data_IF_502836596731
#
_entry.id   IF_502836596731
#
_cell.length_a   1.000
_cell.length_b   1.000
_cell.length_c   1.000
_cell.angle_alpha   90.00
_cell.angle_beta   90.00
_cell.angle_gamma   90.00
#
_symmetry.space_group_name_H-M   'P 1'
#
loop_
_entity.id
_entity.type
_entity.pdbx_description
1 polymer ?
#
# COMPACT_ATOMS: atom_id res chain seq x y z
N UNK A 1 -25.60 -32.11 15.66
CA UNK A 1 -25.30 -31.46 14.49
C UNK A 1 -26.13 -30.06 14.30
N UNK A 2 -25.76 -29.09 14.23
CA UNK A 2 -26.16 -27.57 13.59
C UNK A 2 -24.73 -26.21 13.56
N UNK A 3 -24.27 -26.50 12.42
CA UNK A 3 -23.48 -25.20 12.01
C UNK A 3 -24.32 -24.48 11.31
N UNK A 4 -24.44 -22.99 12.14
CA UNK A 4 -24.89 -22.16 11.83
C UNK A 4 -24.06 -21.59 10.56
N UNK A 5 -24.02 -21.54 8.87
CA UNK A 5 -23.74 -21.00 8.52
C UNK A 5 -23.73 -19.66 8.47
N UNK A 6 -23.14 -18.58 9.23
CA UNK A 6 -23.39 -17.42 8.55
C UNK A 6 -23.29 -16.95 6.99
N UNK A 7 -24.77 -16.48 6.57
CA UNK A 7 -24.44 -15.92 5.13
C UNK A 7 -23.25 -14.47 5.17
N UNK A 8 -22.14 -14.85 4.70
CA UNK A 8 -21.39 -13.73 4.57
C UNK A 8 -22.09 -12.72 2.98
N UNK A 9 -22.86 -11.41 3.78
CA UNK A 9 -23.48 -10.34 2.40
C UNK A 9 -22.13 -9.94 1.68
N UNK A 10 -22.73 -10.62 0.48
CA UNK A 10 -21.16 -10.24 -0.66
C UNK A 10 -22.27 -9.07 -0.58
N UNK A 11 -21.21 -7.75 -0.23
CA UNK A 11 -21.73 -6.57 -0.65
C UNK A 11 -20.88 -6.26 -2.31
N UNK A 12 -20.99 -6.27 -2.88
CA UNK A 12 -20.29 -5.83 -4.31
C UNK A 12 -20.12 -4.70 -4.23
N UNK A 13 -18.15 -4.50 -3.33
CA UNK A 13 -17.64 -3.18 -3.14
C UNK A 13 -17.36 -2.42 -4.26
N UNK A 14 -18.45 -1.45 -4.84
CA UNK A 14 -18.14 0.08 -5.33
C UNK A 14 -16.77 0.08 -5.12
N UNK A 15 -15.71 0.18 -6.56
CA UNK A 15 -14.10 0.84 -5.98
C UNK A 15 -14.75 1.97 -7.11
N UNK A 16 -13.91 3.31 -6.45
CA UNK A 16 -14.09 4.15 -6.95
C UNK A 16 -13.23 4.45 -8.41
N UNK A 17 -13.54 5.13 -9.30
CA UNK A 17 -13.30 5.34 -10.37
C UNK A 17 -12.14 6.07 -10.62
N UNK A 18 -11.44 7.02 -9.94
CA UNK A 18 -10.13 7.77 -9.99
C UNK A 18 -9.09 6.23 -8.64
N UNK A 19 -9.66 5.40 -8.03
CA UNK A 19 -8.91 4.99 -7.69
C UNK A 19 -8.68 3.64 -8.64
N UNK A 20 -9.47 3.32 -9.59
CA UNK A 20 -8.92 2.19 -10.99
C UNK A 20 -8.04 3.28 -11.66
N UNK A 21 -8.10 4.59 -11.99
CA UNK A 21 -7.16 5.10 -13.20
C UNK A 21 -6.11 5.53 -12.21
N UNK A 22 -6.27 5.72 -10.87
CA UNK A 22 -4.40 5.61 -10.17
C UNK A 22 -3.64 3.86 -10.18
N UNK A 23 -4.52 3.16 -10.19
CA UNK A 23 -3.68 1.72 -10.40
C UNK A 23 -3.06 1.36 -11.91
N UNK A 24 -4.04 1.53 -12.59
CA UNK A 24 -3.89 1.54 -14.22
C UNK A 24 -2.36 2.19 -14.12
N UNK A 25 -2.46 3.66 -13.59
CA UNK A 25 -1.37 4.71 -13.59
C UNK A 25 -0.10 3.53 -13.02
N UNK A 26 -0.21 3.08 -12.07
CA UNK A 26 1.00 2.16 -11.45
C UNK A 26 1.50 0.90 -11.95
N UNK A 27 0.51 0.53 -13.01
CA UNK A 27 0.98 -0.78 -14.00
C UNK A 27 1.85 -0.23 -15.24
N UNK A 28 1.25 1.36 -15.94
CA UNK A 28 1.76 1.58 -17.14
C UNK A 28 3.04 1.98 -16.77
N UNK A 29 3.38 2.52 -15.71
CA UNK A 29 4.64 2.89 -15.51
C UNK A 29 5.89 2.05 -14.81
N UNK A 30 5.76 0.95 -14.81
CA UNK A 30 6.11 -0.07 -14.01
C UNK A 30 7.04 -0.87 -15.83
N UNK A 31 6.10 -0.71 -16.94
CA UNK A 31 6.42 -0.92 -18.16
C UNK A 31 7.43 -0.27 -18.74
N UNK A 32 7.30 1.06 -18.53
CA UNK A 32 8.24 1.84 -19.27
C UNK A 32 9.50 1.70 -19.15
N UNK A 33 10.14 1.17 -18.70
CA UNK A 33 11.65 1.19 -18.82
C UNK A 33 12.39 0.61 -20.27
N UNK A 34 13.29 1.92 -21.31
CA UNK A 34 14.01 1.10 -21.80
C UNK A 34 14.56 -0.09 -22.11
N UNK A 35 13.71 -0.88 -22.68
CA UNK A 35 14.42 -2.78 -22.78
C UNK A 35 15.53 -2.75 -23.61
N UNK A 36 16.86 -1.98 -23.09
CA UNK A 36 17.95 -2.56 -23.84
C UNK A 36 18.15 -4.43 -22.95
N UNK A 37 18.07 -5.58 -24.43
CA UNK A 37 17.76 -6.60 -23.49
C UNK A 37 19.30 -7.56 -22.61
N UNK A 38 19.16 -7.55 -21.57
CA UNK A 38 19.86 -8.72 -20.89
C UNK A 38 19.65 -9.41 -20.44
N UNK A 39 19.36 -10.57 -20.78
CA UNK A 39 19.26 -11.80 -20.79
C UNK A 39 19.54 -11.79 -18.54
N UNK A 40 18.70 -11.85 -17.91
CA UNK A 40 18.73 -12.41 -17.09
C UNK A 40 17.57 -12.49 -16.29
N UNK A 41 15.84 -12.65 -15.97
CA UNK A 41 14.50 -13.04 -15.35
C UNK A 41 14.05 -11.74 -14.45
N UNK A 42 14.85 -10.60 -14.43
CA UNK A 42 14.17 -9.57 -13.61
C UNK A 42 13.44 -8.70 -14.94
N UNK A 43 11.92 -8.57 -14.04
CA UNK A 43 11.11 -6.99 -14.05
C UNK A 43 11.70 -5.90 -14.07
N UNK A 44 11.95 -4.80 -15.12
CA UNK A 44 12.24 -3.94 -14.21
C UNK A 44 11.56 -3.46 -13.46
N UNK A 45 12.23 -3.22 -12.01
CA UNK A 45 11.48 -3.18 -10.70
C UNK A 45 11.08 -2.13 -10.68
N UNK A 46 9.97 -2.28 -10.89
CA UNK A 46 8.77 -0.34 -10.71
C UNK A 46 9.44 0.47 -9.69
N UNK A 47 9.92 1.83 -10.00
CA UNK A 47 10.19 2.29 -8.73
C UNK A 47 9.00 2.95 -7.61
N UNK A 48 8.77 2.49 -6.70
CA UNK A 48 7.41 2.65 -5.98
C UNK A 48 7.39 3.93 -6.38
N UNK A 49 5.88 4.73 -6.12
CA UNK A 49 5.17 5.79 -6.23
C UNK A 49 5.38 6.12 -4.37
N UNK A 50 5.80 7.75 -4.54
CA UNK A 50 5.58 8.20 -3.40
C UNK A 50 4.35 9.17 -2.51
N UNK A 51 3.76 8.89 -1.63
CA UNK A 51 3.08 9.71 -1.22
C UNK A 51 2.96 10.01 0.53
N UNK A 52 2.22 11.38 0.30
CA UNK A 52 1.89 11.34 2.12
C UNK A 52 0.99 11.38 1.97
N UNK A 53 0.36 10.41 3.46
CA UNK A 53 -0.77 9.88 3.81
C UNK A 53 -1.62 10.48 4.72
N UNK A 54 -2.19 11.07 4.50
CA UNK A 54 -3.14 11.46 6.35
C UNK A 54 -4.36 10.95 6.14
N UNK A 55 -5.35 11.03 7.61
CA UNK A 55 -6.15 10.71 7.89
C UNK A 55 -7.45 11.66 7.49
N UNK A 56 -8.91 11.64 7.74
CA UNK A 56 -9.74 12.62 7.74
C UNK A 56 -9.90 13.86 8.46
N UNK A 57 -8.87 13.75 9.76
CA UNK A 57 -8.63 14.37 10.59
C UNK A 57 -7.37 15.53 9.89
N UNK A 58 -6.80 15.22 9.24
CA UNK A 58 -5.27 15.78 8.65
C UNK A 58 -4.14 14.82 9.13
N UNK A 59 -4.39 14.31 9.95
CA UNK A 59 -3.26 13.48 11.00
C UNK A 59 -2.44 13.29 10.13
N UNK A 60 -0.96 13.34 10.23
CA UNK A 60 -0.06 13.14 9.22
C UNK A 60 0.72 11.67 9.68
N UNK A 61 1.12 11.23 9.27
CA UNK A 61 1.90 9.28 9.58
C UNK A 61 3.50 10.29 9.98
N UNK A 62 3.30 9.04 11.09
CA UNK A 62 5.04 9.76 11.32
C UNK A 62 5.71 8.46 12.16
N UNK A 63 7.27 8.04 12.06
CA UNK A 63 7.83 6.87 12.60
C UNK A 63 7.89 7.37 13.91
N UNK A 64 7.42 6.30 14.84
CA UNK A 64 7.78 6.32 16.41
C UNK A 64 8.03 5.19 17.26
N UNK A 65 9.11 4.97 17.40
CA UNK A 65 9.58 3.61 18.14
C UNK A 65 8.95 2.12 17.39
N UNK A 66 9.29 2.61 16.25
CA UNK A 66 9.07 1.45 15.27
C UNK A 66 8.03 1.17 14.76
N UNK A 67 6.90 1.72 15.33
CA UNK A 67 5.85 1.86 14.49
C UNK A 67 4.82 3.23 14.04
N UNK A 68 4.11 2.77 12.88
CA UNK A 68 3.64 4.21 12.26
C UNK A 68 2.41 4.98 12.86
N UNK A 69 2.14 6.06 13.20
CA UNK A 69 1.41 6.60 14.42
C UNK A 69 0.78 8.09 13.59
N UNK A 70 -0.24 8.00 13.71
CA UNK A 70 -1.20 9.08 13.26
C UNK A 70 -1.10 10.32 14.24
N UNK A 71 -0.35 11.66 14.02
CA UNK A 71 -0.31 12.48 14.44
C UNK A 71 -0.72 13.86 14.18
N UNK A 72 -0.64 14.94 14.81
CA UNK A 72 -0.80 16.45 14.28
C UNK A 72 0.89 16.67 13.64
N UNK A 73 0.74 16.76 12.70
CA UNK A 73 2.35 16.95 12.18
C UNK A 73 2.22 19.02 11.34
N UNK A 74 2.57 19.92 12.61
CA UNK A 74 2.43 21.13 11.56
C UNK A 74 3.63 22.25 12.15
N UNK A 75 4.02 22.76 11.62
CA UNK A 75 5.48 23.77 12.22
C UNK A 75 6.48 22.99 11.78
N UNK A 76 7.15 22.72 13.20
CA UNK A 76 8.67 22.17 13.63
C UNK A 76 7.82 21.05 13.36
N UNK A 77 7.44 19.85 13.38
CA UNK A 77 7.41 18.86 13.83
C UNK A 77 7.09 17.71 11.98
N UNK A 78 6.91 19.01 10.93
CA UNK A 78 6.24 18.41 9.97
C UNK A 78 7.10 17.98 9.46
N UNK A 79 8.40 18.03 9.65
CA UNK A 79 9.71 17.18 8.80
C UNK A 79 9.86 15.96 9.02
N UNK A 80 9.27 15.39 10.11
CA UNK A 80 8.51 13.50 11.11
C UNK A 80 7.44 13.14 9.73
N UNK A 81 6.59 13.82 9.31
CA UNK A 81 6.20 12.99 8.31
C UNK A 81 6.66 12.21 7.42
N UNK A 82 6.04 10.57 7.71
CA UNK A 82 6.72 9.62 7.01
C UNK A 82 6.08 9.72 5.44
N UNK A 83 7.32 9.63 4.65
CA UNK A 83 6.69 8.92 3.12
C UNK A 83 6.04 7.69 2.96
N UNK A 84 4.93 7.28 2.47
CA UNK A 84 4.77 6.41 2.08
C UNK A 84 4.98 5.54 0.21
N UNK A 85 5.99 4.79 0.23
CA UNK A 85 5.93 4.10 -0.62
C UNK A 85 4.74 2.71 -1.48
N UNK A 86 4.50 2.92 -2.64
CA UNK A 86 3.44 2.50 -3.19
C UNK A 86 3.62 2.00 -4.51
N UNK A 87 3.39 0.48 -4.14
CA UNK A 87 3.69 -0.59 -5.58
C UNK A 87 2.38 -1.01 -5.97
N UNK A 88 1.99 -1.84 -7.34
CA UNK A 88 0.98 -2.34 -7.29
C UNK A 88 1.16 -4.11 -7.08
N UNK A 89 0.19 -4.40 -6.34
CA UNK A 89 0.30 -6.24 -6.15
C UNK A 89 -0.19 -6.87 -7.29
N UNK A 90 0.13 -7.55 -8.58
CA UNK A 90 0.01 -8.16 -9.33
C UNK A 90 -0.76 -10.02 -8.69
N UNK A 91 -0.69 -10.23 -7.84
CA UNK A 91 -0.78 -11.29 -7.30
C UNK A 91 -2.43 -11.62 -7.01
N UNK A 92 -2.99 -10.27 -6.55
CA UNK A 92 -3.92 -10.09 -5.98
C UNK A 92 -5.39 -9.85 -7.24
N UNK A 93 -6.28 -10.15 -7.18
CA UNK A 93 -7.25 -9.56 -8.04
C UNK A 93 -7.26 -8.30 -8.30
N UNK A 94 -6.93 -7.67 -9.46
CA UNK A 94 -6.73 -6.59 -10.37
C UNK A 94 -7.84 -5.71 -10.19
N UNK A 95 -9.16 -6.10 -9.96
CA UNK A 95 -10.14 -5.33 -9.47
C UNK A 95 -10.71 -4.44 -8.92
N UNK A 96 -10.16 -4.45 -7.74
CA UNK A 96 -9.49 -4.55 -6.10
C UNK A 96 -8.51 -3.56 -6.16
N UNK A 97 -7.87 -2.75 -7.27
CA UNK A 97 -6.53 -2.36 -6.68
C UNK A 97 -5.72 -2.41 -5.71
N UNK A 98 -5.53 -3.69 -6.02
CA UNK A 98 -4.34 -4.19 -4.41
C UNK A 98 -2.73 -3.55 -4.61
N UNK A 99 -2.61 -3.04 -3.58
CA UNK A 99 -1.64 -2.44 -3.79
C UNK A 99 -0.69 -3.07 -2.40
N UNK A 100 0.95 -2.82 -2.62
CA UNK A 100 2.13 -3.24 -0.79
C UNK A 100 2.50 -1.56 -0.55
N UNK A 101 2.22 -1.83 0.39
CA UNK A 101 2.43 -0.15 0.89
C UNK A 101 3.54 -0.62 1.88
N UNK A 102 4.72 0.48 1.78
CA UNK A 102 5.98 0.39 2.52
C UNK A 102 6.26 2.04 2.64
N UNK A 103 7.35 1.84 3.91
CA UNK A 103 8.29 3.36 4.45
C UNK A 103 9.62 3.34 4.02
N UNK A 104 10.69 4.44 4.55
CA UNK A 104 11.92 4.40 4.53
C UNK A 104 12.32 3.81 2.46
N UNK A 105 11.30 4.50 1.84
CA UNK A 105 11.76 4.13 0.44
C UNK A 105 11.01 2.59 0.40
N UNK A 106 10.20 1.90 0.87
CA UNK A 106 10.05 0.69 0.75
C UNK A 106 11.45 -0.44 1.34
N UNK A 107 12.40 -0.14 2.00
CA UNK A 107 13.06 -1.01 2.72
C UNK A 107 12.27 -1.63 3.98
N UNK A 108 10.86 -1.28 4.03
CA UNK A 108 10.22 -1.72 4.68
C UNK A 108 8.83 -1.68 4.60
N UNK A 109 8.24 -3.00 4.95
CA UNK A 109 6.40 -3.13 3.95
C UNK A 109 5.47 -3.17 5.55
N UNK A 110 4.53 -2.43 5.25
CA UNK A 110 3.33 -2.83 6.48
C UNK A 110 2.90 -4.05 5.99
N UNK A 111 2.80 -4.80 7.17
CA UNK A 111 2.10 -6.11 6.77
C UNK A 111 1.09 -6.59 7.86
N UNK A 112 0.48 -7.37 7.73
CA UNK A 112 -0.48 -7.90 8.79
C UNK A 112 0.31 -9.58 9.04
N UNK A 113 0.50 -9.23 10.53
CA UNK A 113 1.18 -10.25 11.20
C UNK A 113 0.37 -11.74 11.31
N UNK A 114 0.89 -12.99 10.81
CA UNK A 114 0.85 -14.13 11.28
C UNK A 114 -0.25 -14.67 11.96
N UNK A 115 -0.78 -13.70 13.22
CA UNK A 115 -1.43 -14.47 14.03
C UNK A 115 -2.51 -14.32 14.19
N UNK A 116 -3.61 -15.46 15.27
CA UNK A 116 -4.84 -15.28 14.74
C UNK A 116 -5.61 -13.84 14.59
N UNK A 117 -5.44 -13.11 15.26
CA UNK A 117 -5.72 -11.56 15.18
C UNK A 117 -4.86 -10.62 14.54
N UNK A 118 -5.47 -10.01 12.91
CA UNK A 118 -4.82 -9.61 12.38
C UNK A 118 -4.68 -8.03 13.26
N UNK A 119 -2.91 -8.07 12.86
CA UNK A 119 -2.30 -6.61 13.45
C UNK A 119 -1.29 -5.96 12.76
N UNK A 120 -1.05 -4.90 12.19
CA UNK A 120 -0.27 -4.02 11.53
C UNK A 120 0.71 -4.06 11.92
N UNK A 121 1.79 -4.26 10.75
CA UNK A 121 2.82 -4.40 11.14
C UNK A 121 4.05 -3.73 10.71
N UNK A 122 5.32 -3.58 10.63
CA UNK A 122 6.33 -3.65 9.61
C UNK A 122 7.60 -4.65 9.97
N UNK A 123 7.73 -5.01 8.60
CA UNK A 123 8.93 -5.98 8.21
C UNK A 123 9.62 -5.46 7.14
#
# INVERSE_FOLDING_TARGET
AGLSVGTGDTAESVTDPDMVALFEDFLQKGVSGDVTVSTEGGWPLAQPYHYVLRDTEQKGLCLHNGQLVATNLQGANAAQEEPISVVPNLHLERRRCPLIVGIRGGSQALCCGPGPEPRLELE
#
